data_IF_455547670398
#
_entry.id   IF_455547670398
#
_cell.length_a   1.000
_cell.length_b   1.000
_cell.length_c   1.000
_cell.angle_alpha   90.00
_cell.angle_beta   90.00
_cell.angle_gamma   90.00
#
_symmetry.space_group_name_H-M   'P 1'
#
loop_
_entity.id
_entity.type
_entity.pdbx_description
1 polymer ?
#
# COMPACT_ATOMS: atom_id res chain seq x y z
N UNK A 1 -6.46 18.63 -10.12
CA UNK A 1 -5.79 17.30 -9.10
C UNK A 1 -6.91 16.60 -8.45
N UNK A 2 -6.65 15.39 -8.25
CA UNK A 2 -7.96 13.85 -7.53
C UNK A 2 -7.49 13.66 -6.50
N UNK A 3 -7.97 14.12 -5.36
CA UNK A 3 -7.92 13.72 -3.95
C UNK A 3 -8.58 11.84 -3.88
N UNK A 4 -7.64 11.18 -2.94
CA UNK A 4 -8.23 10.05 -2.89
C UNK A 4 -9.82 10.45 -2.01
N UNK A 5 -10.64 9.48 -2.29
CA UNK A 5 -11.93 9.74 -1.93
C UNK A 5 -12.46 8.11 -1.42
N UNK A 6 -13.60 8.15 -0.60
CA UNK A 6 -13.95 7.10 0.38
C UNK A 6 -14.72 6.24 -0.51
N UNK A 7 -14.44 5.20 -0.37
CA UNK A 7 -15.38 4.58 -1.35
C UNK A 7 -15.14 3.78 -2.92
N UNK A 8 -13.97 4.47 -3.19
CA UNK A 8 -13.50 4.42 -4.18
C UNK A 8 -12.42 3.15 -4.45
N UNK A 9 -11.85 3.25 -5.61
CA UNK A 9 -11.39 1.76 -6.03
C UNK A 9 -10.12 2.13 -6.74
N UNK A 10 -8.65 1.91 -6.24
CA UNK A 10 -7.53 2.11 -6.70
C UNK A 10 -6.78 1.42 -6.60
N UNK A 11 -5.92 1.36 -7.85
CA UNK A 11 -4.69 0.48 -7.85
C UNK A 11 -3.67 1.12 -7.29
N UNK A 12 -2.45 0.74 -6.49
CA UNK A 12 -1.59 1.71 -5.54
C UNK A 12 -0.35 1.49 -6.39
N UNK A 13 0.93 2.32 -7.37
CA UNK A 13 1.68 1.88 -7.65
C UNK A 13 2.73 2.58 -7.21
N UNK A 14 4.11 1.80 -7.09
CA UNK A 14 5.48 2.15 -6.49
C UNK A 14 5.81 3.31 -7.25
N UNK A 15 6.66 4.15 -6.92
CA UNK A 15 7.07 5.40 -7.49
C UNK A 15 8.80 4.58 -8.18
N UNK A 16 9.36 3.67 -7.47
CA UNK A 16 10.68 3.51 -7.11
C UNK A 16 10.62 2.28 -8.66
N UNK A 17 10.13 1.31 -7.77
CA UNK A 17 9.58 -0.26 -8.83
C UNK A 17 8.86 -0.19 -9.91
N UNK A 18 7.75 0.76 -9.98
CA UNK A 18 7.10 0.95 -10.94
C UNK A 18 5.99 -0.04 -10.86
N UNK A 19 5.84 -0.68 -9.34
CA UNK A 19 4.96 -2.43 -9.54
C UNK A 19 4.01 -1.43 -8.26
N UNK A 20 2.91 -2.08 -8.78
CA UNK A 20 1.74 -2.29 -8.06
C UNK A 20 1.50 -3.57 -7.06
N UNK A 21 1.06 -2.47 -6.11
CA UNK A 21 0.00 -3.89 -4.52
C UNK A 21 -0.60 -4.01 -4.46
N UNK A 22 -0.21 -5.89 -5.09
CA UNK A 22 -0.68 -6.73 -5.17
C UNK A 22 -0.61 -7.91 -3.70
N UNK A 23 -1.40 -9.29 -3.48
CA UNK A 23 -1.22 -9.90 -2.85
C UNK A 23 -0.48 -11.27 -2.95
N UNK A 24 0.18 -12.13 -2.42
CA UNK A 24 0.49 -13.69 -2.57
C UNK A 24 0.10 -14.70 -1.55
N UNK A 25 -0.14 -15.59 -1.85
CA UNK A 25 -0.30 -16.37 -0.68
C UNK A 25 0.98 -17.52 -0.34
N UNK A 26 0.94 -17.34 1.35
CA UNK A 26 2.28 -18.47 1.48
C UNK A 26 1.56 -19.21 3.06
N UNK A 27 1.95 -20.76 2.39
CA UNK A 27 1.26 -21.39 4.06
C UNK A 27 0.10 -21.03 4.04
N UNK A 28 -1.14 -20.41 3.23
CA UNK A 28 -2.32 -20.42 3.34
C UNK A 28 -2.78 -19.00 3.97
N UNK A 29 -1.62 -18.03 4.53
CA UNK A 29 -1.56 -16.75 4.61
C UNK A 29 -1.35 -15.94 3.83
N UNK A 30 -2.16 -14.94 3.40
CA UNK A 30 -1.79 -13.64 2.74
C UNK A 30 -1.11 -12.54 2.97
N UNK A 31 0.04 -12.27 2.03
CA UNK A 31 0.85 -10.85 2.15
C UNK A 31 0.95 -9.95 1.09
N UNK A 32 1.35 -8.51 1.74
CA UNK A 32 1.21 -7.68 0.45
C UNK A 32 2.00 -8.28 -0.57
N UNK A 33 2.51 -7.98 -1.65
CA UNK A 33 4.15 -7.87 -2.72
C UNK A 33 3.57 -6.82 -3.75
N UNK A 34 4.83 -6.61 -4.46
CA UNK A 34 4.84 -5.56 -5.54
C UNK A 34 4.49 -6.88 -7.26
N UNK A 35 3.60 -6.56 -7.64
CA UNK A 35 3.41 -7.15 -9.09
C UNK A 35 3.41 -5.95 -10.18
N UNK A 36 3.53 -6.63 -12.01
CA UNK A 36 3.48 -6.04 -12.44
C UNK A 36 1.86 -5.95 -12.76
N UNK A 37 1.58 -4.31 -13.52
CA UNK A 37 0.07 -4.69 -13.33
C UNK A 37 -0.27 -5.75 -14.37
N UNK A 38 -1.64 -6.25 -13.83
CA UNK A 38 -2.06 -7.42 -14.87
C UNK A 38 -3.90 -7.65 -14.78
N UNK A 39 -4.47 -6.28 -14.60
CA UNK A 39 -5.48 -7.06 -14.45
C UNK A 39 -6.46 -7.58 -13.75
N UNK A 40 -5.93 -7.80 -12.44
CA UNK A 40 -6.50 -8.58 -11.56
C UNK A 40 -7.00 -7.59 -10.66
N UNK A 41 -8.19 -8.48 -10.22
CA UNK A 41 -8.73 -7.61 -8.93
C UNK A 41 -8.22 -7.98 -7.34
N UNK A 42 -7.18 -8.33 -7.48
CA UNK A 42 -6.53 -8.52 -6.25
C UNK A 42 -5.65 -7.29 -6.14
N UNK A 43 -5.09 -6.56 -7.32
CA UNK A 43 -4.25 -5.54 -7.32
C UNK A 43 -5.08 -3.94 -7.28
N UNK A 44 -6.71 -4.13 -6.82
CA UNK A 44 -7.40 -3.35 -6.67
C UNK A 44 -7.64 -3.09 -5.38
N UNK A 45 -7.95 -1.87 -4.46
CA UNK A 45 -7.98 -1.69 -3.29
C UNK A 45 -9.21 -0.92 -3.15
N UNK A 46 -10.23 -0.92 -2.01
CA UNK A 46 -10.86 0.12 -2.03
C UNK A 46 -10.61 0.69 -0.49
N UNK A 47 -10.77 2.31 -1.16
CA UNK A 47 -10.61 3.07 -0.26
C UNK A 47 -11.46 3.54 0.74
N UNK A 48 -11.63 3.12 2.39
CA UNK A 48 -12.74 3.89 2.98
C UNK A 48 -11.96 4.80 4.32
N UNK A 49 -12.58 6.13 4.36
CA UNK A 49 -12.34 6.63 5.70
C UNK A 49 -12.56 6.04 6.72
N UNK A 50 -11.53 6.09 7.66
CA UNK A 50 -11.67 5.98 9.26
C UNK A 50 -11.01 6.75 10.23
N UNK A 51 -11.72 7.41 10.79
CA UNK A 51 -11.08 8.73 11.45
C UNK A 51 -10.00 9.52 11.03
N UNK A 52 -8.76 9.87 11.23
CA UNK A 52 -8.02 10.87 10.39
C UNK A 52 -7.31 9.61 9.20
N UNK A 53 -7.76 8.12 9.36
CA UNK A 53 -7.01 7.54 7.86
C UNK A 53 -7.72 6.87 7.30
N UNK A 54 -7.31 5.83 6.22
CA UNK A 54 -7.51 5.04 5.81
C UNK A 54 -7.63 3.74 6.09
N UNK A 55 -8.78 2.41 5.47
CA UNK A 55 -8.94 1.29 5.29
C UNK A 55 -8.19 0.72 3.60
N UNK A 56 -7.55 0.45 3.76
CA UNK A 56 -7.07 -0.54 2.31
C UNK A 56 -7.85 -2.13 1.91
N UNK A 57 -8.84 -2.30 1.91
CA UNK A 57 -10.17 -3.04 1.47
C UNK A 57 -9.58 -3.99 0.08
N UNK A 58 -8.74 -5.24 -0.19
CA UNK A 58 -8.81 -5.63 -1.27
C UNK A 58 -10.13 -6.23 -2.27
N UNK A 59 -10.17 -6.12 -3.19
CA UNK A 59 -11.46 -5.75 -3.93
C UNK A 59 -11.36 -7.49 -4.19
N UNK A 60 -10.41 -8.74 -4.18
CA UNK A 60 -10.16 -10.11 -4.68
C UNK A 60 -10.49 -10.50 -3.44
N UNK A 61 -9.90 -10.06 -2.10
CA UNK A 61 -10.19 -10.88 -1.45
C UNK A 61 -11.02 -10.71 -0.38
N UNK A 62 -11.02 -9.74 -0.18
CA UNK A 62 -12.24 -8.61 0.65
C UNK A 62 -11.72 -8.43 2.23
N UNK A 63 -10.21 -9.01 2.26
CA UNK A 63 -9.57 -8.77 3.46
C UNK A 63 -8.53 -6.95 3.38
N UNK A 64 -7.89 -7.19 4.48
CA UNK A 64 -7.49 -5.58 4.75
C UNK A 64 -6.08 -5.55 4.85
N UNK A 65 -5.93 -4.47 4.37
CA UNK A 65 -4.06 -4.54 4.31
C UNK A 65 -3.70 -3.86 5.64
N UNK A 66 -2.77 -4.46 6.56
CA UNK A 66 -2.41 -4.67 8.03
C UNK A 66 -1.16 -4.95 7.78
N UNK A 67 -0.06 -4.43 9.19
CA UNK A 67 0.73 -4.99 9.60
C UNK A 67 0.63 -4.72 11.40
N UNK A 68 1.78 -4.68 12.01
CA UNK A 68 1.26 -4.59 13.35
C UNK A 68 1.41 -3.51 13.83
N UNK A 69 0.55 -3.34 15.03
CA UNK A 69 0.23 -2.14 15.29
C UNK A 69 1.56 -1.15 15.99
N UNK A 70 2.98 -1.34 15.79
CA UNK A 70 3.60 -1.09 16.88
C UNK A 70 4.70 -1.61 15.94
N UNK A 71 4.95 -1.36 14.92
CA UNK A 71 5.83 -1.61 13.57
C UNK A 71 7.36 -1.65 13.82
N UNK A 72 8.04 -2.61 13.50
CA UNK A 72 9.44 -2.53 13.45
C UNK A 72 10.08 -2.17 12.00
N UNK A 73 10.92 -2.00 12.22
CA UNK A 73 11.49 -2.16 10.54
C UNK A 73 11.35 -3.31 10.17
N UNK A 74 11.03 -3.35 8.96
CA UNK A 74 11.12 -4.44 7.93
C UNK A 74 10.00 -5.48 8.55
N UNK A 75 9.09 -5.18 9.25
CA UNK A 75 7.71 -5.63 9.09
C UNK A 75 6.91 -5.79 7.88
N UNK A 76 6.41 -6.94 7.78
CA UNK A 76 5.75 -7.20 6.70
C UNK A 76 4.17 -6.88 6.39
N UNK A 77 3.81 -6.44 5.12
CA UNK A 77 2.60 -6.04 5.19
C UNK A 77 1.63 -7.16 5.00
N UNK A 78 0.55 -7.26 5.41
CA UNK A 78 -0.24 -8.60 5.77
C UNK A 78 -1.78 -7.94 5.48
N UNK A 79 -2.54 -9.11 5.06
CA UNK A 79 -3.71 -9.35 5.14
C UNK A 79 -4.47 -9.71 6.31
N UNK A 80 -5.68 -9.01 6.47
CA UNK A 80 -6.33 -9.61 7.68
C UNK A 80 -7.96 -9.14 7.20
N UNK A 81 -8.73 -10.09 8.51
CA UNK A 81 -10.37 -9.74 8.07
C UNK A 81 -11.13 -8.28 8.90
N UNK A 82 -10.18 -8.10 9.67
CA UNK A 82 -11.00 -6.45 10.48
C UNK A 82 -10.21 -5.81 9.93
N UNK A 83 -10.94 -4.37 10.08
CA UNK A 83 -10.13 -2.77 8.99
C UNK A 83 -8.58 -2.91 9.87
N UNK A 84 -7.79 -1.95 9.30
CA UNK A 84 -6.35 -1.22 9.70
C UNK A 84 -6.91 0.29 9.11
N UNK A 85 -5.97 0.62 9.92
CA UNK A 85 -6.38 2.03 9.60
C UNK A 85 -4.37 2.91 9.27
N UNK A 86 -4.87 3.23 8.17
CA UNK A 86 -3.26 3.52 7.35
C UNK A 86 -3.46 5.30 7.31
N UNK A 87 -2.29 6.09 7.64
CA UNK A 87 -2.43 7.26 7.11
C UNK A 87 -1.65 7.63 5.72
N UNK A 88 -2.27 8.33 5.31
CA UNK A 88 -2.15 8.33 3.44
C UNK A 88 -2.04 10.32 3.66
N UNK A 89 -0.85 10.14 2.87
CA UNK A 89 -0.58 12.00 3.31
C UNK A 89 0.44 11.99 1.81
N UNK A 90 -0.03 13.30 1.48
CA UNK A 90 1.06 14.10 0.34
C UNK A 90 2.29 14.20 0.57
N UNK A 91 3.77 13.75 -0.04
CA UNK A 91 4.75 13.99 -0.16
C UNK A 91 5.11 15.43 -0.72
N UNK A 92 5.50 16.53 -0.10
CA UNK A 92 4.98 17.91 -0.05
C UNK A 92 6.54 18.37 -1.03
N UNK A 93 7.81 17.42 -1.63
CA UNK A 93 8.53 18.01 -2.47
C UNK A 93 8.53 16.70 -3.46
N UNK A 94 7.46 15.95 -3.54
CA UNK A 94 7.40 14.97 -4.67
C UNK A 94 6.80 15.65 -6.11
N UNK A 95 6.99 14.32 -6.66
CA UNK A 95 6.26 14.43 -7.78
C UNK A 95 4.49 14.87 -7.70
N UNK A 96 3.65 15.31 -8.37
CA UNK A 96 2.00 15.72 -7.90
C UNK A 96 1.78 14.22 -7.83
N UNK A 97 0.39 14.44 -6.81
CA UNK A 97 -0.27 13.13 -6.40
C UNK A 97 0.53 11.83 -6.30
N UNK A 98 1.64 12.35 -5.34
CA UNK A 98 2.70 11.05 -4.90
C UNK A 98 1.99 11.09 -3.42
N UNK A 99 2.23 9.93 -2.51
CA UNK A 99 1.30 9.83 -1.22
C UNK A 99 2.46 9.06 -0.88
N UNK A 100 2.41 8.74 0.69
CA UNK A 100 3.08 8.37 1.72
C UNK A 100 2.05 7.31 2.91
N UNK A 101 2.48 6.09 2.70
CA UNK A 101 1.37 4.95 3.51
C UNK A 101 2.51 4.72 4.85
N UNK A 102 1.42 5.60 6.00
CA UNK A 102 2.20 5.34 7.45
C UNK A 102 1.22 4.36 8.07
N UNK A 103 1.83 4.00 9.30
CA UNK A 103 1.00 3.46 10.22
C UNK A 103 0.90 4.71 11.14
N UNK A 104 0.00 4.80 11.70
CA UNK A 104 -0.56 5.73 12.90
C UNK A 104 0.54 5.51 14.16
N UNK A 105 1.15 6.91 14.42
CA UNK A 105 1.91 7.28 15.32
C UNK A 105 3.40 6.29 15.14
N UNK A 106 3.81 6.63 14.11
CA UNK A 106 4.81 5.47 13.61
C UNK A 106 6.14 5.97 13.75
N UNK A 107 5.60 6.52 12.32
CA UNK A 107 6.60 7.36 11.32
C UNK A 107 7.57 5.84 10.58
N UNK A 108 6.42 5.18 10.31
CA UNK A 108 7.01 3.49 9.47
C UNK A 108 6.31 3.72 8.28
N UNK A 109 6.58 3.76 7.15
CA UNK A 109 6.10 4.26 5.68
C UNK A 109 6.28 2.83 4.96
N UNK A 110 5.35 2.48 4.07
CA UNK A 110 4.96 1.26 3.59
C UNK A 110 5.66 1.42 2.21
N UNK A 111 6.29 0.32 2.07
CA UNK A 111 7.88 0.36 0.65
C UNK A 111 7.76 -1.02 0.23
N UNK A 112 8.00 -1.07 -0.92
CA UNK A 112 8.41 -1.98 -1.83
C UNK A 112 9.98 -2.58 -1.29
N UNK A 113 10.55 -3.68 -0.78
CA UNK A 113 11.72 -3.99 -0.33
C UNK A 113 12.87 -4.33 -1.05
N UNK A 114 13.95 -4.37 -0.55
CA UNK A 114 14.65 -4.68 -1.81
C UNK A 114 15.48 -3.52 -2.62
N UNK A 115 15.47 -2.34 -1.86
CA UNK A 115 15.68 -1.03 -2.77
C UNK A 115 14.85 -0.54 -3.61
N UNK A 116 13.47 -1.38 -2.97
CA UNK A 116 12.52 -0.89 -4.32
C UNK A 116 12.41 -1.41 -5.72
N UNK A 117 12.92 -3.15 -5.62
CA UNK A 117 12.55 -3.88 -6.85
C UNK A 117 11.81 -3.78 -7.31
N UNK A 118 11.63 -4.41 -8.61
CA UNK A 118 11.02 -4.16 -9.56
C UNK A 118 10.36 -5.91 -9.80
N UNK A 119 11.12 -6.49 -9.00
CA UNK A 119 11.12 -8.01 -9.54
C UNK A 119 9.54 -8.80 -9.47
N UNK A 120 8.84 -9.47 -10.06
CA UNK A 120 7.38 -9.72 -9.50
C UNK A 120 7.47 -10.30 -8.16
N UNK A 121 6.62 -10.08 -6.85
CA UNK A 121 6.61 -10.72 -6.12
C UNK A 121 7.48 -10.14 -4.88
N UNK A 122 8.51 -9.27 -5.08
CA UNK A 122 9.31 -8.41 -4.04
C UNK A 122 8.09 -8.33 -2.78
N UNK A 123 8.63 -8.46 -1.83
CA UNK A 123 8.09 -8.06 -0.64
C UNK A 123 7.54 -6.90 -0.43
N UNK A 124 6.53 -6.42 0.79
CA UNK A 124 5.85 -5.06 0.81
C UNK A 124 6.13 -4.79 2.33
N UNK A 125 6.54 -4.31 2.68
CA UNK A 125 7.15 -4.38 4.55
C UNK A 125 7.48 -2.61 4.96
N UNK A 126 6.93 -2.07 6.09
CA UNK A 126 7.31 -1.26 6.69
C UNK A 126 8.84 -0.85 6.84
N UNK A 127 8.72 0.42 6.77
CA UNK A 127 10.37 0.57 7.33
C UNK A 127 10.26 2.06 8.11
N UNK A 128 11.15 2.81 8.51
CA UNK A 128 11.34 4.07 8.92
C UNK A 128 11.68 4.82 8.49
N UNK A 129 10.57 6.06 7.70
CA UNK A 129 10.67 7.25 6.82
C UNK A 129 12.29 7.53 6.60
N UNK A 130 12.37 7.86 5.29
CA UNK A 130 13.82 8.26 4.45
C UNK A 130 13.33 9.05 3.38
N UNK A 131 14.25 9.53 2.76
CA UNK A 131 13.80 10.02 1.42
C UNK A 131 13.96 9.65 0.20
N UNK A 132 13.88 7.91 0.06
CA UNK A 132 13.85 7.19 -1.25
C UNK A 132 12.46 6.59 -1.71
N UNK A 133 12.69 6.46 -2.89
CA UNK A 133 11.35 6.75 -3.47
C UNK A 133 10.40 5.21 -3.41
N UNK A 134 11.14 4.19 -2.91
CA UNK A 134 10.46 2.72 -2.64
C UNK A 134 9.32 3.24 -1.93
N UNK A 135 9.17 4.37 -0.74
CA UNK A 135 7.89 4.40 0.11
C UNK A 135 7.29 5.71 -0.73
N UNK A 136 7.44 5.77 -1.81
CA UNK A 136 6.47 6.75 -2.37
C UNK A 136 5.46 6.11 -3.60
N UNK A 137 4.09 6.33 -3.10
CA UNK A 137 3.20 5.07 -4.00
C UNK A 137 1.99 6.27 -5.28
N UNK A 138 1.39 6.30 -6.15
CA UNK A 138 0.69 6.62 -6.92
C UNK A 138 -0.32 6.21 -6.62
N UNK A 139 -2.11 6.44 -6.14
CA UNK A 139 -3.02 6.05 -6.21
C UNK A 139 -4.24 6.36 -7.79
N UNK A 140 -4.10 5.25 -8.61
CA UNK A 140 -4.17 5.95 -9.83
C UNK A 140 -6.12 4.95 -9.73
N UNK A 141 -7.20 5.65 -9.79
CA UNK A 141 -8.69 5.38 -9.80
C UNK A 141 -8.89 4.57 -10.92
N UNK A 142 -9.80 3.59 -10.67
CA UNK A 142 -10.35 2.69 -11.21
C UNK A 142 -11.08 2.91 -11.88
N UNK A 143 -11.33 3.02 -12.70
CA UNK A 143 -12.91 3.24 -13.59
C UNK A 143 -13.31 1.99 -13.98
N UNK A 144 -14.77 1.86 -13.56
CA UNK A 144 -15.55 0.89 -13.57
C UNK A 144 -16.45 1.14 -14.92
#
# INVERSE_FOLDING_TARGET
MTDIESEKVYRIRNAKSGTYIDIAEDGGAFHAVGNPLNDSDTQMWQLNRIGPGWTLRNVGTGTYLSTNLKPKNDDGALLQESPFEWHVWEEEEAVALSRRVCVPNSKKDLEVTNHGSSDPGTRIAVWGRWAGQSQIWFFEECKS
#
